data_IF_250395720127
#
_entry.id   IF_250395720127
#
_cell.length_a   1.000
_cell.length_b   1.000
_cell.length_c   1.000
_cell.angle_alpha   90.00
_cell.angle_beta   90.00
_cell.angle_gamma   90.00
#
_symmetry.space_group_name_H-M   'P 1'
#
loop_
_entity.id
_entity.type
_entity.pdbx_description
1 polymer ?
#
# COMPACT_ATOMS: atom_id res chain seq x y z
N UNK A 1 5.05 13.94 -6.05
CA UNK A 1 3.82 13.48 -5.56
C UNK A 1 2.93 14.61 -4.98
N UNK A 2 1.70 14.73 -4.66
CA UNK A 2 0.80 15.77 -4.78
C UNK A 2 0.65 16.69 -3.60
N UNK A 3 1.36 16.01 -2.21
CA UNK A 3 1.31 16.51 -0.92
C UNK A 3 2.22 16.84 -0.12
N UNK A 4 3.38 17.60 -1.00
CA UNK A 4 4.47 18.02 -0.40
C UNK A 4 5.55 16.98 0.39
N UNK A 5 6.54 17.36 1.04
CA UNK A 5 7.34 16.73 1.87
C UNK A 5 7.36 16.88 2.89
N UNK A 6 7.85 15.81 3.72
CA UNK A 6 8.07 15.79 5.49
C UNK A 6 8.92 17.24 5.67
N UNK A 7 9.23 17.61 5.07
CA UNK A 7 9.90 19.19 5.45
C UNK A 7 8.73 20.20 5.67
N UNK A 8 8.10 20.31 5.00
CA UNK A 8 6.64 21.60 4.56
C UNK A 8 6.03 21.01 5.64
N UNK A 9 5.62 19.74 6.08
CA UNK A 9 4.43 19.42 7.26
C UNK A 9 5.43 19.23 8.52
N UNK A 10 6.46 19.21 8.70
CA UNK A 10 7.08 19.36 10.05
C UNK A 10 7.22 20.46 10.47
N UNK A 11 8.13 21.36 9.31
CA UNK A 11 8.61 22.52 9.93
C UNK A 11 8.11 24.01 9.57
N UNK A 12 7.22 23.66 9.62
CA UNK A 12 6.11 24.84 8.67
C UNK A 12 4.99 24.67 8.88
N UNK A 13 4.96 25.23 10.65
CA UNK A 13 4.01 25.36 11.76
C UNK A 13 2.59 26.10 11.35
N UNK A 14 2.81 27.23 10.38
CA UNK A 14 1.43 27.70 9.61
C UNK A 14 0.22 26.59 9.54
N UNK A 15 0.88 25.77 8.89
CA UNK A 15 0.04 24.98 8.53
C UNK A 15 -0.67 23.64 9.00
N UNK A 16 -0.70 23.62 10.36
CA UNK A 16 -0.99 22.58 11.35
C UNK A 16 0.31 21.45 11.44
N UNK A 17 0.26 21.60 12.75
CA UNK A 17 1.58 20.23 12.98
C UNK A 17 0.97 18.75 12.90
N UNK A 18 1.89 18.31 11.76
CA UNK A 18 1.72 16.71 12.33
C UNK A 18 1.41 16.16 13.46
N UNK A 19 0.41 14.92 13.56
CA UNK A 19 0.10 14.52 15.23
C UNK A 19 1.12 13.20 15.58
N UNK A 20 1.43 13.01 16.63
CA UNK A 20 1.97 11.72 17.20
C UNK A 20 1.81 10.50 15.91
N UNK A 21 0.43 10.03 16.53
CA UNK A 21 0.29 8.93 15.17
C UNK A 21 0.60 8.88 13.93
N UNK A 22 0.80 10.17 13.14
CA UNK A 22 1.78 10.33 12.10
C UNK A 22 2.76 10.00 12.07
N UNK A 23 3.33 10.82 12.96
CA UNK A 23 4.81 10.60 13.24
C UNK A 23 5.51 9.52 13.44
N UNK A 24 4.67 8.22 13.99
CA UNK A 24 5.13 7.20 13.80
C UNK A 24 4.73 6.57 12.87
N UNK A 25 3.47 6.56 11.68
CA UNK A 25 3.77 6.10 10.70
C UNK A 25 4.35 6.42 9.63
N UNK A 26 5.24 7.57 9.35
CA UNK A 26 6.82 8.33 8.71
C UNK A 26 7.64 7.60 9.31
N UNK A 27 7.51 7.30 10.38
CA UNK A 27 8.69 6.37 10.82
C UNK A 27 8.63 5.19 10.51
N UNK A 28 7.72 4.44 10.89
CA UNK A 28 7.78 2.83 10.25
C UNK A 28 7.84 2.52 8.82
N UNK A 29 7.00 3.09 8.19
CA UNK A 29 6.93 2.99 6.81
C UNK A 29 8.27 3.57 6.27
N UNK A 30 8.82 4.53 6.35
CA UNK A 30 10.46 4.97 5.87
C UNK A 30 11.05 3.74 5.96
N UNK A 31 11.04 3.05 7.79
CA UNK A 31 12.12 2.28 8.09
C UNK A 31 11.88 0.63 7.15
N UNK A 32 10.60 0.24 7.03
CA UNK A 32 9.90 -0.86 6.30
C UNK A 32 10.82 -0.17 4.52
N UNK A 33 10.28 0.70 3.76
CA UNK A 33 10.74 0.51 2.82
C UNK A 33 12.43 0.81 2.69
N UNK A 34 13.36 1.13 3.64
CA UNK A 34 14.88 0.82 3.99
C UNK A 34 15.27 -0.38 3.70
N UNK A 35 14.54 -1.19 4.46
CA UNK A 35 14.51 -2.93 4.96
C UNK A 35 14.76 -3.44 3.66
N UNK A 36 13.19 -3.44 3.32
CA UNK A 36 13.12 -3.92 1.67
C UNK A 36 13.94 -3.58 0.25
N UNK A 37 14.76 -2.35 0.44
CA UNK A 37 15.49 -2.18 -0.37
C UNK A 37 16.73 -2.36 0.10
N UNK A 38 16.95 -3.24 1.39
CA UNK A 38 18.74 -3.50 1.70
C UNK A 38 18.14 -5.28 1.31
N UNK A 39 16.85 -5.70 1.71
CA UNK A 39 16.75 -7.48 1.34
C UNK A 39 16.84 -7.30 -0.03
N UNK A 40 16.16 -6.95 -0.59
CA UNK A 40 15.95 -7.12 -2.54
C UNK A 40 17.31 -6.63 -2.78
N UNK A 41 18.48 -6.62 -1.96
CA UNK A 41 20.06 -6.01 -2.48
C UNK A 41 20.26 -4.70 -3.26
N UNK A 42 19.34 -3.94 -3.38
CA UNK A 42 19.22 -2.32 -4.05
C UNK A 42 19.99 -1.46 -3.64
N UNK A 43 20.46 -0.35 -4.49
CA UNK A 43 21.52 0.60 -3.74
C UNK A 43 20.85 0.74 -2.48
N UNK A 44 22.15 1.44 -1.92
CA UNK A 44 21.80 2.19 -0.71
C UNK A 44 21.10 3.69 -0.51
N UNK A 45 20.24 3.80 0.29
CA UNK A 45 19.69 5.04 -0.12
C UNK A 45 20.59 6.47 0.65
N UNK A 46 21.01 6.56 -0.13
CA UNK A 46 22.35 7.77 0.85
C UNK A 46 22.41 8.73 1.05
N UNK A 47 21.47 9.50 0.71
CA UNK A 47 20.57 10.86 0.72
C UNK A 47 19.17 11.14 1.84
N UNK A 48 19.13 10.05 2.81
CA UNK A 48 17.54 10.14 3.36
C UNK A 48 17.62 11.39 4.45
N UNK A 49 16.33 11.96 4.37
CA UNK A 49 16.39 13.48 5.21
C UNK A 49 14.86 13.86 5.08
N UNK A 50 14.06 14.99 5.59
CA UNK A 50 13.18 15.35 5.76
C UNK A 50 12.38 15.64 4.21
N UNK A 51 13.46 16.14 3.68
CA UNK A 51 13.15 16.91 1.84
C UNK A 51 13.01 15.55 0.81
N UNK A 52 13.31 14.23 1.24
CA UNK A 52 13.08 12.59 0.35
C UNK A 52 12.29 12.09 0.87
N UNK A 53 11.00 12.47 2.24
CA UNK A 53 9.72 12.10 2.45
C UNK A 53 8.59 12.49 1.91
N UNK A 54 8.61 12.24 0.93
CA UNK A 54 6.82 12.39 0.26
C UNK A 54 5.31 12.18 0.94
N UNK A 55 4.66 12.86 0.08
CA UNK A 55 3.09 12.18 0.61
C UNK A 55 2.82 11.98 -0.70
N UNK A 56 2.38 10.77 -0.93
CA UNK A 56 1.49 10.47 -2.30
C UNK A 56 0.10 10.93 -2.19
N UNK A 57 -0.58 10.37 -3.12
CA UNK A 57 -2.01 10.76 -3.15
C UNK A 57 -3.40 10.47 -1.59
N UNK A 58 -2.99 9.13 -1.35
CA UNK A 58 -3.66 9.02 -0.03
C UNK A 58 -2.87 9.33 1.02
N UNK A 59 -1.91 10.69 1.16
CA UNK A 59 -1.27 11.00 2.41
C UNK A 59 -0.14 9.99 3.01
N UNK A 60 -0.09 8.65 2.47
CA UNK A 60 1.10 7.57 2.62
C UNK A 60 2.07 8.26 2.49
N UNK A 61 3.49 8.19 3.07
CA UNK A 61 4.44 8.60 3.66
C UNK A 61 5.76 7.92 2.58
N UNK A 62 6.24 7.68 1.11
CA UNK A 62 7.08 7.78 0.29
C UNK A 62 8.22 8.34 0.53
N UNK A 63 9.20 6.90 -0.04
CA UNK A 63 10.73 7.34 -0.44
C UNK A 63 10.79 7.96 -1.62
N UNK A 64 11.61 9.20 -1.79
CA UNK A 64 11.78 10.09 -3.30
C UNK A 64 12.91 9.16 -4.20
N UNK A 65 12.30 8.52 -5.35
CA UNK A 65 13.32 8.17 -6.10
C UNK A 65 15.00 9.08 -5.86
N UNK A 66 14.90 10.15 -5.99
CA UNK A 66 15.98 10.90 -6.13
C UNK A 66 17.22 10.32 -4.85
N UNK A 67 17.19 9.94 -3.48
CA UNK A 67 18.01 9.58 -3.13
C UNK A 67 18.44 8.22 -2.96
N UNK A 68 17.79 7.61 -4.07
CA UNK A 68 18.55 6.55 -4.94
C UNK A 68 19.67 6.95 -6.02
N UNK A 69 19.50 8.11 -6.74
CA UNK A 69 20.35 8.52 -7.92
C UNK A 69 21.70 8.76 -6.94
N UNK A 70 22.67 8.08 -7.83
CA UNK A 70 24.49 8.71 -7.07
C UNK A 70 24.18 10.20 -7.46
N UNK A 71 24.24 10.85 -6.34
CA UNK A 71 24.70 11.59 -6.43
C UNK A 71 25.85 12.32 -6.75
N UNK A 72 25.57 13.16 -8.20
CA UNK A 72 27.35 13.51 -8.14
C UNK A 72 27.74 14.42 -7.57
N UNK A 73 28.69 14.40 -6.88
CA UNK A 73 29.89 15.00 -5.79
C UNK A 73 29.49 16.59 -6.27
N UNK A 74 29.10 17.21 -6.87
CA UNK A 74 28.99 18.76 -6.94
C UNK A 74 28.31 19.70 -5.82
N UNK A 75 29.10 20.02 -5.22
CA UNK A 75 28.78 21.59 -4.29
C UNK A 75 27.80 21.10 -3.11
N UNK A 76 28.71 21.55 -1.87
CA UNK A 76 28.21 21.68 -0.66
C UNK A 76 26.62 20.93 -0.01
N UNK A 77 26.72 19.90 0.34
CA UNK A 77 25.95 19.09 1.54
C UNK A 77 25.74 20.25 2.19
N UNK A 78 24.74 21.07 2.18
CA UNK A 78 24.45 21.83 3.22
C UNK A 78 24.41 21.63 4.43
N UNK A 79 24.11 20.25 4.66
CA UNK A 79 23.63 19.40 6.05
C UNK A 79 25.07 18.95 6.69
N UNK A 80 26.36 19.04 6.00
CA UNK A 80 28.00 18.64 6.98
C UNK A 80 27.25 17.85 8.98
N UNK A 81 26.51 18.78 9.15
CA UNK A 81 26.45 18.93 10.95
C UNK A 81 25.16 17.70 10.78
N UNK A 82 24.88 16.64 10.05
CA UNK A 82 23.55 15.77 10.39
C UNK A 82 24.34 14.18 9.58
N UNK A 83 25.53 14.71 8.99
CA UNK A 83 26.28 13.52 8.61
C UNK A 83 26.56 12.12 9.32
N UNK A 84 26.61 11.13 8.96
CA UNK A 84 26.81 9.83 9.95
C UNK A 84 28.70 10.34 9.47
N UNK A 85 29.41 10.16 11.09
CA UNK A 85 30.77 10.88 10.91
C UNK A 85 31.86 10.05 10.53
N UNK A 86 31.90 8.91 10.29
CA UNK A 86 32.01 7.50 8.97
C UNK A 86 32.42 8.58 7.81
N UNK A 87 31.21 8.91 7.60
CA UNK A 87 30.81 8.80 6.21
C UNK A 87 31.96 10.32 6.32
N UNK A 88 31.51 11.22 6.87
CA UNK A 88 32.50 12.97 6.84
C UNK A 88 34.20 12.33 6.87
N UNK A 89 34.66 11.34 7.22
CA UNK A 89 36.05 11.05 7.58
C UNK A 89 36.38 10.39 6.24
N UNK A 90 35.44 9.21 5.71
CA UNK A 90 36.14 8.59 4.40
C UNK A 90 35.20 8.26 3.08
N UNK A 91 34.20 9.46 3.32
CA UNK A 91 32.77 9.07 1.78
C UNK A 91 32.32 7.63 1.98
N UNK A 92 32.42 6.79 2.81
CA UNK A 92 31.83 5.62 2.67
C UNK A 92 30.01 5.49 2.96
N UNK A 93 29.62 5.14 1.78
CA UNK A 93 28.40 4.53 2.40
C UNK A 93 27.62 3.34 2.59
N UNK A 94 27.40 3.14 3.56
CA UNK A 94 27.02 1.66 4.25
C UNK A 94 25.51 1.79 4.79
N UNK A 95 25.07 0.12 5.01
CA UNK A 95 23.84 -0.10 5.54
C UNK A 95 23.49 1.01 7.46
N UNK A 96 24.64 1.40 8.42
CA UNK A 96 24.66 2.23 8.87
C UNK A 96 24.88 3.11 9.09
N UNK A 97 25.24 3.87 7.96
CA UNK A 97 25.04 5.21 7.67
C UNK A 97 23.69 5.54 7.34
N UNK A 98 22.77 4.70 6.37
CA UNK A 98 21.59 4.54 6.77
C UNK A 98 20.70 4.77 7.63
N UNK A 99 20.94 3.99 8.94
CA UNK A 99 20.58 4.03 9.93
C UNK A 99 20.77 5.16 10.99
N UNK A 100 21.79 5.99 10.27
CA UNK A 100 22.12 7.15 11.34
C UNK A 100 21.27 7.93 10.73
N UNK A 101 21.12 8.48 9.67
CA UNK A 101 20.36 9.17 8.63
C UNK A 101 18.24 9.04 9.03
N UNK A 102 18.30 7.37 9.14
CA UNK A 102 16.71 7.42 9.70
C UNK A 102 17.09 8.27 10.95
N UNK A 103 18.03 7.95 12.04
CA UNK A 103 17.99 8.36 13.60
C UNK A 103 17.84 10.01 13.32
N UNK A 104 18.06 10.57 12.58
CA UNK A 104 18.32 11.90 12.03
C UNK A 104 16.71 12.55 12.23
N UNK A 105 15.97 11.52 10.79
CA UNK A 105 14.52 11.76 10.89
C UNK A 105 13.76 11.50 12.08
N UNK A 106 13.71 10.32 12.43
CA UNK A 106 13.33 10.23 14.21
C UNK A 106 13.75 11.22 15.05
N UNK A 107 14.43 12.14 15.04
CA UNK A 107 14.75 13.35 15.89
C UNK A 107 13.83 14.41 15.17
N UNK A 108 13.67 14.14 14.01
CA UNK A 108 13.00 15.50 13.07
C UNK A 108 11.91 15.61 13.86
N UNK A 109 11.35 13.97 13.96
CA UNK A 109 9.64 13.77 14.05
C UNK A 109 9.43 13.78 15.81
N UNK A 110 10.56 13.39 16.46
CA UNK A 110 10.29 13.89 17.81
C UNK A 110 10.50 15.57 17.88
N UNK A 111 11.17 15.78 17.47
CA UNK A 111 11.04 17.45 18.21
C UNK A 111 10.41 18.68 17.04
N UNK A 112 10.00 17.84 16.00
CA UNK A 112 9.10 19.47 15.10
C UNK A 112 10.40 20.16 14.76
N UNK A 113 11.58 19.95 14.86
CA UNK A 113 12.51 21.08 14.74
C UNK A 113 14.27 20.12 13.70
N UNK A 114 14.71 20.81 13.12
CA UNK A 114 16.00 20.32 12.35
C UNK A 114 17.13 20.71 13.19
N UNK A 115 17.40 19.48 14.11
CA UNK A 115 18.33 20.06 15.28
C UNK A 115 19.65 18.75 15.13
N UNK A 116 21.06 19.06 14.97
CA UNK A 116 22.07 18.34 14.49
C UNK A 116 22.01 17.23 15.73
N UNK A 117 22.31 16.18 15.40
CA UNK A 117 22.47 15.18 16.17
C UNK A 117 23.40 15.24 17.70
N UNK A 118 24.89 15.38 17.23
CA UNK A 118 25.47 15.97 18.34
C UNK A 118 24.77 16.60 19.58
N UNK A 119 24.31 17.91 18.88
CA UNK A 119 23.26 18.87 19.80
C UNK A 119 21.82 18.30 20.53
N UNK A 120 21.49 17.38 19.91
CA UNK A 120 20.36 16.39 20.05
C UNK A 120 20.70 15.63 21.47
N UNK A 121 21.99 14.44 21.42
CA UNK A 121 22.83 13.68 22.00
C UNK A 121 22.69 14.84 23.50
N UNK A 122 23.73 15.81 23.02
CA UNK A 122 23.64 16.75 24.38
C UNK A 122 22.06 17.18 25.32
N UNK A 123 21.43 17.44 24.65
CA UNK A 123 20.31 17.53 25.21
C UNK A 123 19.59 16.89 26.21
N UNK A 124 19.79 15.26 25.46
CA UNK A 124 19.41 14.12 25.90
C UNK A 124 19.84 13.86 27.44
N UNK A 125 21.35 13.68 27.59
CA UNK A 125 22.24 13.43 28.62
C UNK A 125 22.03 14.31 29.54
N UNK A 126 22.04 15.79 29.22
CA UNK A 126 21.51 16.77 30.13
C UNK A 126 20.56 17.07 31.06
N UNK A 127 19.45 16.32 30.48
CA UNK A 127 18.19 16.48 30.98
C UNK A 127 17.84 15.41 31.56
N UNK A 128 18.15 13.88 31.36
CA UNK A 128 17.24 12.76 31.65
C UNK A 128 15.45 12.48 31.05
N UNK A 129 15.49 13.64 30.58
CA UNK A 129 13.86 13.84 30.25
C UNK A 129 13.66 13.86 28.66
N UNK A 130 13.58 12.97 27.99
CA UNK A 130 12.43 13.24 26.75
C UNK A 130 11.92 14.52 26.58
N UNK A 131 11.20 15.63 27.63
CA UNK A 131 10.23 15.84 27.39
C UNK A 131 10.91 17.56 26.67
N UNK A 132 12.50 17.63 27.04
CA UNK A 132 12.99 18.98 26.44
C UNK A 132 13.11 19.02 24.95
N UNK A 133 13.39 17.57 24.77
CA UNK A 133 13.30 16.97 23.00
C UNK A 133 12.39 17.25 22.23
N UNK A 134 11.00 16.90 22.85
CA UNK A 134 9.96 17.20 22.35
C UNK A 134 9.57 18.28 21.55
N UNK A 135 8.37 18.01 20.22
CA UNK A 135 7.80 19.03 19.65
C UNK A 135 6.59 19.75 20.70
N UNK A 136 6.98 21.05 20.99
CA UNK A 136 6.45 22.08 21.64
C UNK A 136 4.53 22.14 21.07
N UNK A 137 4.53 22.00 19.95
CA UNK A 137 3.33 22.10 19.03
C UNK A 137 2.76 21.16 19.27
N UNK A 138 3.20 20.06 19.64
CA UNK A 138 2.18 18.45 19.93
C UNK A 138 1.21 18.77 21.86
N UNK A 139 1.90 20.12 22.08
CA UNK A 139 0.90 20.14 23.44
C UNK A 139 0.80 18.99 24.21
N UNK A 140 1.74 17.96 24.35
CA UNK A 140 1.83 16.88 25.12
C UNK A 140 0.61 15.51 24.76
N UNK A 141 0.39 15.76 23.45
CA UNK A 141 -0.85 15.19 22.86
C UNK A 141 0.08 13.74 22.11
N UNK A 142 0.97 12.75 23.03
CA UNK A 142 1.72 11.79 22.55
C UNK A 142 1.83 10.89 23.94
N UNK A 143 1.48 9.66 23.67
CA UNK A 143 1.68 8.86 25.12
C UNK A 143 3.14 8.82 25.51
N UNK A 144 3.80 9.32 27.00
CA UNK A 144 5.22 9.61 27.50
C UNK A 144 5.58 8.06 26.85
N UNK A 145 5.29 6.92 27.34
CA UNK A 145 5.99 5.80 26.88
C UNK A 145 6.27 5.53 25.46
N UNK A 146 6.04 5.31 24.81
CA UNK A 146 6.17 5.37 23.32
C UNK A 146 7.16 6.46 22.72
N UNK A 147 6.97 8.01 23.39
CA UNK A 147 7.75 8.64 22.99
C UNK A 147 9.30 8.60 23.63
N UNK A 148 9.48 8.07 24.36
CA UNK A 148 10.75 7.78 25.59
C UNK A 148 11.04 6.41 25.10
N UNK A 149 10.60 5.20 24.59
CA UNK A 149 10.86 4.56 23.22
C UNK A 149 11.51 5.15 21.79
N UNK A 150 10.64 6.19 21.09
CA UNK A 150 11.52 6.74 19.71
C UNK A 150 12.47 7.15 20.73
N UNK A 151 12.61 8.03 21.15
CA UNK A 151 13.54 8.76 21.74
C UNK A 151 15.09 7.73 22.20
N UNK A 152 15.01 6.63 22.90
CA UNK A 152 15.62 5.74 23.15
C UNK A 152 16.12 5.12 21.69
N UNK A 153 15.63 4.79 20.80
CA UNK A 153 15.80 4.26 19.26
C UNK A 153 16.33 5.49 18.37
N UNK A 154 16.01 6.46 18.59
CA UNK A 154 16.68 7.36 17.84
C UNK A 154 18.07 8.07 18.26
N UNK A 155 18.30 8.07 19.67
CA UNK A 155 19.96 8.14 20.45
C UNK A 155 20.43 6.49 20.39
N UNK A 156 20.26 5.50 19.94
CA UNK A 156 20.70 4.23 19.48
C UNK A 156 21.32 4.21 18.08
N UNK A 157 20.94 4.94 17.48
CA UNK A 157 20.72 5.07 15.77
C UNK A 157 21.45 6.06 15.36
N UNK A 158 21.92 7.56 16.34
CA UNK A 158 22.84 8.45 16.26
C UNK A 158 24.12 8.12 16.92
N UNK A 159 24.51 6.71 17.37
CA UNK A 159 25.77 6.27 18.04
C UNK A 159 26.78 6.67 16.83
N UNK A 160 28.07 7.13 17.49
CA UNK A 160 29.38 7.41 16.58
C UNK A 160 29.87 6.32 15.91
N UNK A 161 29.96 4.98 17.05
CA UNK A 161 30.14 3.57 16.63
C UNK A 161 28.95 3.09 15.66
N UNK A 162 29.31 2.93 14.61
CA UNK A 162 28.26 2.44 13.66
C UNK A 162 28.00 0.94 13.74
N UNK A 163 28.65 0.05 14.69
CA UNK A 163 28.17 -1.45 15.69
C UNK A 163 27.41 -1.27 17.12
N UNK A 164 27.62 0.14 16.98
CA UNK A 164 26.53 0.12 18.59
C UNK A 164 24.98 0.82 17.98
N UNK A 165 24.89 0.53 16.54
CA UNK A 165 23.85 1.04 16.27
C UNK A 165 22.69 -0.22 15.70
N UNK A 166 21.37 -0.51 15.89
CA UNK A 166 20.77 -1.06 15.72
C UNK A 166 20.98 -1.34 14.44
N UNK A 167 19.93 -2.88 14.12
CA UNK A 167 19.60 -3.08 12.32
C UNK A 167 18.62 -2.80 12.20
N UNK A 168 18.24 -2.48 11.25
CA UNK A 168 16.74 -1.76 10.68
C UNK A 168 15.75 -2.67 10.93
N UNK A 169 15.85 -4.38 11.01
CA UNK A 169 14.63 -4.96 11.68
C UNK A 169 14.33 -4.88 12.88
N UNK A 170 15.40 -4.69 13.88
CA UNK A 170 15.26 -4.19 15.31
C UNK A 170 14.04 -3.13 15.34
N UNK A 171 14.73 -1.47 14.25
CA UNK A 171 14.20 -0.40 14.29
C UNK A 171 12.12 -0.93 13.95
N UNK A 172 12.22 -1.56 12.54
CA UNK A 172 10.98 -1.70 12.18
C UNK A 172 10.18 -2.89 13.04
N UNK A 173 10.60 -3.29 13.60
CA UNK A 173 9.61 -3.82 14.88
C UNK A 173 9.54 -3.44 16.05
N UNK A 174 9.97 -2.54 16.65
CA UNK A 174 10.21 -1.60 17.72
C UNK A 174 9.25 -0.18 17.22
N UNK A 175 9.46 0.44 15.91
CA UNK A 175 8.10 0.93 15.48
C UNK A 175 6.62 0.81 15.25
N UNK A 176 6.57 -1.23 14.88
CA UNK A 176 5.44 -1.39 14.22
C UNK A 176 4.87 -1.83 16.19
N UNK A 177 5.60 -2.01 16.63
CA UNK A 177 4.65 -2.30 18.10
C UNK A 177 4.33 -1.14 18.58
N UNK A 178 4.94 0.26 18.56
CA UNK A 178 4.09 1.31 19.03
C UNK A 178 3.08 1.71 17.98
N UNK A 179 3.06 1.57 16.76
CA UNK A 179 1.94 1.86 15.93
C UNK A 179 1.11 1.67 15.87
N UNK A 180 0.85 -0.11 16.83
CA UNK A 180 -0.41 -1.25 16.61
C UNK A 180 -1.85 -0.42 17.10
N UNK A 181 -2.27 0.44 16.48
CA UNK A 181 -3.63 1.27 16.60
C UNK A 181 -4.18 2.45 15.79
N UNK A 182 -3.44 2.89 15.18
CA UNK A 182 -4.04 4.03 14.09
C UNK A 182 -4.59 3.11 12.93
N UNK A 183 -6.24 3.30 12.71
CA UNK A 183 -7.02 2.55 12.06
C UNK A 183 -7.15 3.99 11.15
N UNK A 184 -7.10 5.20 11.77
CA UNK A 184 -7.47 6.37 10.71
C UNK A 184 -6.32 6.56 9.80
N UNK A 185 -7.27 6.96 8.43
CA UNK A 185 -6.06 7.13 7.35
C UNK A 185 -5.26 8.18 7.36
N UNK A 186 -4.39 8.07 6.69
CA UNK A 186 -2.87 9.03 6.57
C UNK A 186 -3.75 10.44 6.12
N UNK A 187 -4.49 10.37 5.00
CA UNK A 187 -5.52 11.90 4.44
C UNK A 187 -6.14 12.68 5.15
N UNK A 188 -6.73 11.51 6.60
CA UNK A 188 -7.38 12.72 7.58
C UNK A 188 -6.32 13.16 8.65
N UNK A 189 -5.01 11.94 8.72
CA UNK A 189 -4.17 12.72 9.89
C UNK A 189 -3.53 13.94 9.67
N UNK A 190 -3.36 14.05 8.11
CA UNK A 190 -2.45 15.24 7.40
C UNK A 190 -3.44 16.36 6.95
N UNK A 191 -4.73 16.18 7.64
CA UNK A 191 -5.88 17.15 6.88
C UNK A 191 -5.87 17.42 5.56
N UNK A 192 -5.35 16.33 4.71
CA UNK A 192 -5.82 16.40 3.04
C UNK A 192 -7.25 16.84 2.79
N UNK A 193 -7.66 17.87 2.34
CA UNK A 193 -9.04 17.92 1.67
C UNK A 193 -8.81 16.54 0.66
N UNK A 194 -9.75 15.59 1.20
CA UNK A 194 -10.10 14.89 -0.09
C UNK A 194 -10.84 15.88 -1.08
N UNK A 195 -10.60 15.52 -2.34
CA UNK A 195 -11.71 16.33 -2.99
C UNK A 195 -13.03 15.71 -3.23
N UNK A 196 -14.11 16.60 -2.72
CA UNK A 196 -15.50 16.11 -2.54
C UNK A 196 -15.74 15.05 -3.25
N UNK A 197 -15.25 14.65 -4.49
CA UNK A 197 -15.93 13.40 -5.28
C UNK A 197 -14.98 11.91 -5.27
N UNK A 198 -14.24 11.84 -4.08
CA UNK A 198 -13.44 10.86 -3.34
C UNK A 198 -14.26 10.84 -2.15
N UNK A 199 -14.99 11.88 -1.00
CA UNK A 199 -15.74 11.74 0.33
C UNK A 199 -16.97 10.93 -0.03
N UNK A 200 -17.61 10.92 -1.23
CA UNK A 200 -19.07 10.06 -1.67
C UNK A 200 -18.77 8.68 -2.00
N UNK A 201 -17.39 8.23 -1.97
CA UNK A 201 -17.81 6.82 -2.11
C UNK A 201 -18.29 6.12 -1.10
N UNK A 202 -19.86 5.94 -0.87
CA UNK A 202 -20.49 4.84 -0.38
C UNK A 202 -19.64 3.34 -1.69
N UNK A 203 -19.46 2.40 -0.42
CA UNK A 203 -18.72 1.14 -1.23
C UNK A 203 -19.82 0.94 -2.07
N UNK A 204 -19.08 0.39 -2.97
CA UNK A 204 -20.13 -0.38 -4.36
C UNK A 204 -20.64 -1.22 -3.48
N UNK A 205 -22.14 -1.49 -4.23
CA UNK A 205 -22.52 -2.84 -3.80
C UNK A 205 -21.77 -4.16 -4.04
N UNK A 206 -20.63 -4.56 -4.42
CA UNK A 206 -20.04 -5.11 -5.10
C UNK A 206 -19.08 -5.33 -3.62
N UNK A 207 -18.41 -3.54 -3.48
CA UNK A 207 -17.62 -3.68 -1.70
C UNK A 207 -17.93 -4.33 -0.82
N UNK A 208 -19.21 -3.80 -0.46
CA UNK A 208 -19.36 -4.00 0.75
C UNK A 208 -19.92 -5.55 0.63
N UNK A 209 -20.38 -6.18 -0.47
CA UNK A 209 -20.57 -7.30 0.13
C UNK A 209 -19.76 -8.33 0.20
N UNK A 210 -18.34 -8.18 -0.67
CA UNK A 210 -17.26 -8.68 -0.38
C UNK A 210 -16.51 -8.33 1.20
N UNK A 211 -16.94 -7.09 1.39
CA UNK A 211 -16.35 -7.09 3.51
C UNK A 211 -17.22 -7.71 4.18
N UNK A 212 -17.88 -7.93 3.76
CA UNK A 212 -19.23 -8.80 5.07
C UNK A 212 -19.38 -10.49 4.63
N UNK A 213 -18.31 -11.01 3.03
CA UNK A 213 -18.04 -11.82 2.64
C UNK A 213 -19.79 -12.89 2.21
N UNK A 214 -20.69 -11.45 1.96
CA UNK A 214 -22.12 -11.72 1.40
C UNK A 214 -21.79 -12.49 -0.34
N UNK A 215 -21.70 -14.31 -0.39
CA UNK A 215 -21.40 -14.53 -1.35
C UNK A 215 -22.76 -14.68 -2.06
N UNK A 216 -23.93 -14.61 -1.41
CA UNK A 216 -25.08 -14.63 -2.11
C UNK A 216 -25.19 -13.09 -3.00
N UNK A 217 -25.18 -12.24 -2.23
CA UNK A 217 -25.00 -10.70 -2.53
C UNK A 217 -23.85 -10.12 -3.57
N UNK A 218 -22.91 -11.26 -3.53
CA UNK A 218 -21.54 -11.25 -4.73
C UNK A 218 -22.46 -11.61 -6.19
N UNK A 219 -22.63 -12.91 -6.07
CA UNK A 219 -23.49 -13.92 -6.73
C UNK A 219 -24.56 -13.17 -7.78
N UNK A 220 -25.51 -12.64 -7.38
CA UNK A 220 -26.44 -11.71 -8.02
C UNK A 220 -26.43 -10.19 -8.52
N UNK A 221 -24.50 -9.86 -7.68
CA UNK A 221 -24.15 -8.87 -8.40
C UNK A 221 -23.43 -9.07 -9.70
N UNK A 222 -23.05 -10.45 -9.29
CA UNK A 222 -22.20 -11.06 -11.23
C UNK A 222 -23.37 -11.26 -11.93
N UNK A 223 -24.43 -12.05 -11.94
CA UNK A 223 -25.63 -12.09 -12.53
C UNK A 223 -26.18 -11.09 -13.55
N UNK A 224 -26.00 -9.53 -12.47
CA UNK A 224 -26.68 -8.32 -12.87
C UNK A 224 -25.78 -7.19 -13.98
N UNK A 225 -24.25 -8.09 -13.41
CA UNK A 225 -23.26 -7.11 -13.97
C UNK A 225 -23.13 -7.40 -15.56
N UNK A 226 -23.53 -6.78 -16.49
CA UNK A 226 -23.12 -7.03 -17.98
C UNK A 226 -21.81 -6.77 -18.05
N UNK A 227 -20.85 -7.54 -18.14
CA UNK A 227 -19.55 -7.92 -18.78
C UNK A 227 -19.22 -7.40 -19.71
N UNK A 228 -18.76 -6.35 -20.64
CA UNK A 228 -18.43 -5.84 -21.82
C UNK A 228 -17.79 -6.63 -23.06
N UNK A 229 -17.47 -8.03 -22.68
CA UNK A 229 -16.55 -9.16 -23.62
C UNK A 229 -17.74 -10.29 -23.49
N UNK A 230 -18.81 -10.00 -22.87
CA UNK A 230 -19.74 -11.17 -23.97
C UNK A 230 -20.14 -10.52 -25.56
N UNK A 231 -19.94 -9.48 -25.79
CA UNK A 231 -20.26 -9.02 -27.13
C UNK A 231 -18.60 -9.53 -28.16
N UNK A 232 -17.92 -10.10 -27.60
CA UNK A 232 -16.29 -11.24 -28.39
C UNK A 232 -17.11 -12.19 -29.08
N UNK A 233 -18.32 -12.34 -29.69
CA UNK A 233 -19.21 -12.98 -30.07
C UNK A 233 -19.20 -12.13 -31.34
N UNK A 234 -18.48 -11.00 -31.36
CA UNK A 234 -18.15 -10.47 -32.82
C UNK A 234 -18.11 -11.22 -33.84
N UNK A 235 -18.45 -12.23 -34.47
CA UNK A 235 -18.44 -12.58 -35.82
C UNK A 235 -17.04 -13.10 -36.06
N UNK A 236 -16.35 -14.01 -35.56
CA UNK A 236 -15.58 -14.95 -36.23
C UNK A 236 -16.23 -15.10 -37.34
N UNK A 237 -15.37 -14.94 -38.54
CA UNK A 237 -15.43 -15.02 -39.69
C UNK A 237 -15.75 -16.31 -40.12
N UNK A 238 -16.59 -16.83 -41.01
CA UNK A 238 -17.49 -18.01 -41.44
C UNK A 238 -16.27 -19.15 -41.65
N UNK A 239 -15.17 -19.36 -41.79
CA UNK A 239 -14.29 -19.91 -41.92
C UNK A 239 -13.68 -21.26 -41.05
N UNK A 240 -14.01 -20.61 -39.63
CA UNK A 240 -13.33 -21.26 -38.43
C UNK A 240 -13.85 -21.61 -37.56
N UNK A 241 -14.66 -22.21 -38.13
CA UNK A 241 -16.19 -23.31 -37.20
C UNK A 241 -15.59 -24.66 -37.12
N UNK A 242 -14.78 -24.71 -36.09
CA UNK A 242 -14.73 -26.35 -35.94
C UNK A 242 -15.28 -26.91 -34.64
N UNK A 243 -15.87 -28.16 -34.50
CA UNK A 243 -17.09 -28.85 -33.76
C UNK A 243 -16.25 -28.42 -32.61
N UNK A 244 -15.03 -28.26 -32.40
CA UNK A 244 -14.15 -28.52 -30.50
C UNK A 244 -14.29 -26.79 -30.45
N UNK A 245 -14.65 -25.60 -31.19
CA UNK A 245 -15.23 -24.41 -30.89
C UNK A 245 -16.52 -24.32 -30.17
N UNK A 246 -17.43 -25.14 -31.50
CA UNK A 246 -19.09 -25.14 -31.29
C UNK A 246 -19.24 -25.68 -29.66
N UNK A 247 -18.62 -26.74 -29.53
CA UNK A 247 -18.96 -27.56 -28.11
C UNK A 247 -18.33 -26.55 -27.06
N UNK A 248 -17.17 -25.81 -27.05
CA UNK A 248 -16.77 -24.94 -26.04
C UNK A 248 -17.27 -23.75 -25.90
N UNK A 249 -18.02 -23.26 -26.89
CA UNK A 249 -19.57 -21.90 -26.92
C UNK A 249 -20.09 -22.75 -26.10
N UNK A 250 -20.99 -23.50 -26.40
CA UNK A 250 -22.06 -24.36 -25.74
C UNK A 250 -21.80 -24.69 -24.45
N UNK A 251 -20.51 -24.85 -24.12
CA UNK A 251 -20.11 -25.65 -22.77
C UNK A 251 -20.25 -23.92 -21.93
N UNK A 252 -19.37 -23.02 -22.08
CA UNK A 252 -20.44 -21.55 -21.23
C UNK A 252 -21.56 -21.34 -21.32
N UNK A 253 -22.38 -21.05 -22.79
CA UNK A 253 -23.42 -21.15 -22.97
C UNK A 253 -24.53 -22.24 -21.16
N UNK A 254 -24.12 -23.00 -21.23
CA UNK A 254 -24.65 -23.72 -20.27
C UNK A 254 -24.39 -23.13 -18.90
N UNK A 255 -22.97 -23.25 -19.15
CA UNK A 255 -22.42 -22.61 -17.59
C UNK A 255 -23.13 -21.90 -17.18
N UNK A 256 -23.27 -20.34 -17.99
CA UNK A 256 -23.98 -19.23 -17.83
C UNK A 256 -25.38 -19.47 -17.17
N UNK A 257 -26.12 -20.06 -18.13
CA UNK A 257 -27.47 -20.66 -17.80
C UNK A 257 -27.56 -21.21 -15.58
N UNK A 258 -26.80 -22.30 -16.08
CA UNK A 258 -26.62 -22.98 -14.28
C UNK A 258 -26.00 -22.11 -13.36
N UNK A 259 -25.33 -20.92 -13.97
CA UNK A 259 -24.76 -19.99 -12.84
C UNK A 259 -26.16 -19.09 -12.24
N UNK A 260 -26.79 -18.50 -13.71
CA UNK A 260 -28.17 -17.70 -13.08
C UNK A 260 -29.10 -18.85 -12.14
N UNK A 261 -29.09 -19.95 -12.41
CA UNK A 261 -29.97 -20.76 -11.46
C UNK A 261 -29.60 -21.34 -10.02
N UNK A 262 -28.06 -21.04 -10.11
CA UNK A 262 -27.19 -21.40 -8.38
C UNK A 262 -26.98 -22.44 -8.70
N UNK A 263 -27.23 -23.26 -10.00
CA UNK A 263 -26.50 -24.27 -10.17
C UNK A 263 -25.15 -24.62 -10.01
N UNK A 264 -24.28 -24.18 -8.56
CA UNK A 264 -22.66 -24.03 -8.92
C UNK A 264 -22.19 -25.31 -9.48
N UNK A 265 -22.49 -26.84 -8.99
CA UNK A 265 -21.61 -27.38 -9.31
C UNK A 265 -21.78 -27.73 -10.94
N UNK A 266 -22.94 -27.57 -11.55
CA UNK A 266 -22.87 -27.76 -12.91
C UNK A 266 -22.33 -26.16 -13.92
N UNK A 267 -22.15 -25.14 -13.02
CA UNK A 267 -21.75 -24.77 -13.90
C UNK A 267 -20.14 -24.68 -13.60
N UNK A 268 -19.32 -24.87 -12.66
CA UNK A 268 -17.99 -25.53 -12.47
C UNK A 268 -17.96 -26.56 -13.54
N UNK A 269 -18.46 -27.63 -13.90
CA UNK A 269 -18.24 -28.87 -14.57
C UNK A 269 -18.21 -27.85 -15.84
N UNK A 270 -19.37 -27.13 -16.55
CA UNK A 270 -19.39 -26.34 -17.62
C UNK A 270 -18.45 -25.42 -18.02
N UNK A 271 -17.77 -24.44 -16.79
CA UNK A 271 -17.04 -23.45 -17.29
C UNK A 271 -15.70 -24.23 -17.19
N UNK A 272 -15.49 -25.49 -16.49
CA UNK A 272 -13.93 -26.43 -16.67
C UNK A 272 -13.77 -26.81 -18.20
N UNK A 273 -14.96 -27.82 -18.40
CA UNK A 273 -14.93 -28.00 -20.11
C UNK A 273 -14.62 -26.74 -20.81
N UNK A 274 -14.84 -25.81 -20.55
CA UNK A 274 -15.52 -24.05 -21.35
C UNK A 274 -13.13 -24.15 -21.49
N UNK A 275 -12.52 -24.13 -20.39
CA UNK A 275 -11.47 -23.75 -20.31
C UNK A 275 -10.43 -24.85 -20.59
N UNK A 276 -10.97 -26.38 -20.24
CA UNK A 276 -9.81 -27.28 -21.13
C UNK A 276 -9.88 -27.23 -22.14
N UNK A 277 -10.53 -27.01 -22.96
CA UNK A 277 -10.20 -26.67 -24.60
C UNK A 277 -9.20 -25.76 -24.50
N UNK A 278 -8.71 -25.07 -23.77
CA UNK A 278 -7.82 -24.24 -24.20
C UNK A 278 -7.36 -22.81 -25.57
N UNK A 279 -8.20 -22.57 -25.83
CA UNK A 279 -8.30 -21.96 -26.89
C UNK A 279 -8.92 -20.68 -26.69
N UNK A 280 -9.50 -20.41 -25.44
CA UNK A 280 -9.76 -18.77 -25.26
C UNK A 280 -9.88 -18.65 -23.66
N UNK A 281 -8.82 -17.47 -23.52
CA UNK A 281 -9.01 -17.28 -21.66
C UNK A 281 -9.78 -16.52 -21.24
N UNK A 282 -10.99 -16.85 -20.54
CA UNK A 282 -12.01 -15.89 -20.34
C UNK A 282 -11.82 -15.21 -18.82
N UNK A 283 -11.51 -14.03 -18.27
CA UNK A 283 -11.40 -13.81 -16.74
C UNK A 283 -12.99 -13.59 -16.62
N UNK A 284 -13.88 -13.41 -17.20
CA UNK A 284 -15.64 -13.82 -16.35
C UNK A 284 -15.51 -15.00 -16.41
N UNK A 285 -15.31 -16.02 -16.92
CA UNK A 285 -15.60 -17.22 -16.51
C UNK A 285 -15.07 -17.41 -15.61
N UNK A 286 -13.79 -17.50 -15.39
CA UNK A 286 -12.72 -17.92 -14.51
C UNK A 286 -13.01 -17.10 -12.80
N UNK A 287 -13.56 -15.60 -13.07
CA UNK A 287 -14.21 -15.03 -11.97
C UNK A 287 -15.64 -15.73 -11.33
N UNK A 288 -16.49 -16.16 -12.41
CA UNK A 288 -17.59 -16.66 -12.27
C UNK A 288 -17.20 -17.92 -11.10
N UNK A 289 -16.05 -18.99 -11.72
CA UNK A 289 -16.15 -20.67 -11.40
C UNK A 289 -15.59 -20.17 -9.93
N UNK A 290 -14.60 -19.13 -9.68
CA UNK A 290 -13.73 -19.06 -8.77
C UNK A 290 -15.22 -18.59 -7.18
N UNK A 291 -15.83 -18.07 -7.65
CA UNK A 291 -17.29 -17.69 -6.94
C UNK A 291 -18.23 -19.03 -6.77
N UNK A 292 -18.32 -19.84 -7.81
CA UNK A 292 -18.87 -21.26 -7.18
C UNK A 292 -17.84 -22.05 -6.12
N UNK A 293 -16.63 -21.99 -6.97
CA UNK A 293 -15.86 -22.72 -5.87
C UNK A 293 -16.16 -22.25 -4.08
N UNK A 294 -16.07 -20.92 -4.66
CA UNK A 294 -16.13 -20.26 -2.86
C UNK A 294 -17.65 -21.03 -1.87
N UNK A 295 -18.81 -21.01 -2.90
CA UNK A 295 -19.79 -21.25 -2.67
C UNK A 295 -20.31 -22.90 -2.10
N UNK A 296 -19.41 -23.66 -2.64
CA UNK A 296 -19.07 -25.31 -2.55
C UNK A 296 -18.27 -25.22 -1.80
N UNK A 297 -17.43 -24.47 -0.72
CA UNK A 297 -16.34 -24.46 -0.20
C UNK A 297 -15.23 -25.25 -0.72
N UNK A 298 -14.69 -25.02 -1.75
CA UNK A 298 -13.65 -25.52 -2.30
C UNK A 298 -12.50 -24.31 -2.62
N UNK A 299 -11.96 -23.67 -1.55
CA UNK A 299 -11.23 -22.63 -1.53
C UNK A 299 -10.04 -22.54 -1.96
N UNK A 300 -9.61 -23.29 -1.97
CA UNK A 300 -7.77 -23.44 -2.64
C UNK A 300 -8.38 -23.10 -4.75
N UNK A 301 -9.34 -24.43 -4.96
CA UNK A 301 -9.65 -23.83 -6.86
C UNK A 301 -9.96 -22.65 -6.64
N UNK A 302 -10.96 -21.79 -5.23
CA UNK A 302 -11.23 -20.55 -5.96
C UNK A 302 -10.13 -19.24 -5.68
N UNK A 303 -9.19 -19.94 -5.25
CA UNK A 303 -8.02 -19.21 -5.27
C UNK A 303 -7.44 -18.82 -6.34
N UNK A 304 -6.89 -20.25 -6.59
CA UNK A 304 -5.99 -20.34 -8.16
C UNK A 304 -6.89 -19.78 -9.49
N UNK A 305 -8.45 -20.06 -9.52
CA UNK A 305 -8.99 -19.05 -10.48
C UNK A 305 -9.02 -17.27 -9.97
N UNK A 306 -9.27 -17.03 -9.25
CA UNK A 306 -8.88 -15.76 -8.61
C UNK A 306 -7.75 -14.73 -9.57
N UNK A 307 -6.80 -15.95 -8.78
CA UNK A 307 -5.18 -15.39 -9.44
C UNK A 307 -5.11 -15.34 -10.91
N UNK A 308 -5.35 -16.21 -11.34
CA UNK A 308 -5.65 -16.45 -12.86
C UNK A 308 -6.22 -15.63 -13.93
N UNK A 309 -7.39 -15.21 -12.77
CA UNK A 309 -8.35 -13.90 -13.55
C UNK A 309 -6.96 -12.64 -13.38
N UNK A 310 -6.82 -12.36 -12.34
CA UNK A 310 -5.40 -11.65 -12.16
C UNK A 310 -4.68 -11.60 -12.84
N UNK A 311 -3.74 -12.23 -13.53
CA UNK A 311 -2.59 -12.14 -14.56
C UNK A 311 -3.76 -12.08 -15.79
N UNK A 312 -4.48 -12.27 -16.13
CA UNK A 312 -5.38 -12.20 -17.60
C UNK A 312 -5.73 -10.83 -17.63
N UNK A 313 -6.11 -9.94 -16.60
CA UNK A 313 -6.56 -8.62 -16.22
C UNK A 313 -6.13 -8.11 -14.66
N UNK A 314 -4.96 -7.54 -14.87
CA UNK A 314 -4.20 -6.88 -13.30
C UNK A 314 -5.06 -5.76 -13.67
N UNK A 315 -5.89 -5.11 -13.75
CA UNK A 315 -6.94 -3.49 -13.30
C UNK A 315 -8.09 -3.85 -12.94
N UNK A 316 -8.83 -5.37 -12.71
CA UNK A 316 -9.69 -6.07 -12.33
C UNK A 316 -10.19 -5.97 -11.05
N UNK A 317 -11.03 -5.16 -10.42
CA UNK A 317 -11.08 -5.28 -9.13
C UNK A 317 -11.60 -6.84 -8.31
N UNK A 318 -12.47 -7.45 -9.54
CA UNK A 318 -12.90 -8.68 -9.22
C UNK A 318 -12.42 -10.02 -8.65
N UNK A 319 -11.07 -9.71 -9.54
CA UNK A 319 -10.41 -10.53 -9.19
C UNK A 319 -9.43 -10.60 -7.59
N UNK A 320 -9.02 -8.94 -6.99
CA UNK A 320 -8.78 -9.02 -5.98
C UNK A 320 -9.61 -8.94 -4.79
N UNK A 321 -10.91 -9.15 -5.18
CA UNK A 321 -12.54 -9.77 -4.24
C UNK A 321 -12.29 -10.72 -4.18
N UNK A 322 -11.91 -11.73 -4.75
CA UNK A 322 -12.22 -12.97 -4.55
C UNK A 322 -10.91 -13.73 -4.23
N UNK A 323 -9.67 -12.96 -4.32
CA UNK A 323 -8.35 -13.38 -3.55
C UNK A 323 -8.55 -13.09 -2.20
N UNK A 324 -9.17 -12.44 -2.05
CA UNK A 324 -9.35 -11.24 -0.27
C UNK A 324 -10.71 -12.00 0.12
N UNK A 325 -11.78 -12.63 -0.79
CA UNK A 325 -12.56 -13.71 0.53
C UNK A 325 -11.60 -14.78 0.17
N UNK A 326 -11.43 -15.57 -0.64
CA UNK A 326 -10.68 -17.03 -0.46
C UNK A 326 -9.70 -17.08 0.67
N UNK A 327 -8.89 -15.95 0.23
CA UNK A 327 -7.55 -15.71 1.58
C UNK A 327 -8.16 -15.62 3.01
N UNK A 328 -9.46 -15.19 3.12
CA UNK A 328 -9.87 -14.69 4.38
C UNK A 328 -10.43 -16.06 4.65
N UNK A 329 -11.50 -16.85 4.19
CA UNK A 329 -11.54 -18.22 4.12
C UNK A 329 -10.59 -19.35 4.58
N UNK A 330 -9.50 -18.96 3.88
CA UNK A 330 -8.36 -19.83 4.54
C UNK A 330 -7.81 -19.92 6.33
N UNK A 331 -8.47 -19.02 7.03
CA UNK A 331 -8.18 -17.98 8.41
C UNK A 331 -6.61 -18.29 8.60
N UNK A 332 -5.45 -18.50 8.02
CA UNK A 332 -4.02 -18.15 7.74
C UNK A 332 -3.29 -17.08 7.61
N UNK A 333 -4.41 -16.52 6.99
CA UNK A 333 -3.45 -15.10 5.75
C UNK A 333 -4.42 -14.16 5.66
N UNK A 334 -4.99 -13.45 7.22
CA UNK A 334 -5.62 -12.28 7.24
C UNK A 334 -5.24 -10.73 7.06
N UNK A 335 -3.80 -11.04 7.06
CA UNK A 335 -3.40 -9.28 6.45
C UNK A 335 -3.18 -9.26 5.09
N UNK A 336 -3.32 -10.58 4.32
CA UNK A 336 -2.91 -10.75 2.45
C UNK A 336 -4.67 -10.28 2.12
N UNK A 337 -5.43 -10.79 2.96
CA UNK A 337 -6.72 -11.01 3.03
C UNK A 337 -7.45 -9.26 2.61
N UNK A 338 -6.94 -8.77 4.00
CA UNK A 338 -7.02 -7.11 3.92
C UNK A 338 -6.30 -6.50 2.53
N UNK A 339 -4.78 -6.78 2.58
CA UNK A 339 -4.73 -6.00 1.66
C UNK A 339 -5.09 -6.08 0.27
N UNK A 340 -5.67 -7.47 -0.19
CA UNK A 340 -6.26 -8.02 -1.28
C UNK A 340 -8.08 -6.63 -1.55
N UNK A 341 -8.34 -6.73 -0.14
CA UNK A 341 -9.29 -5.76 -0.26
C UNK A 341 -9.30 -4.76 -0.48
N UNK A 342 -8.63 -3.98 0.37
CA UNK A 342 -7.93 -2.31 0.18
C UNK A 342 -7.63 -2.30 -1.38
N UNK A 343 -6.66 -3.59 -2.09
CA UNK A 343 -6.60 -2.91 -3.41
C UNK A 343 -7.79 -3.05 -4.61
N UNK A 344 -8.63 -4.00 -4.04
CA UNK A 344 -10.10 -4.21 -5.27
C UNK A 344 -10.59 -2.85 -4.80
N UNK A 345 -10.47 -2.17 -3.59
CA UNK A 345 -11.27 -0.85 -3.69
C UNK A 345 -10.42 0.26 -4.32
N UNK A 346 -9.49 0.45 -3.91
CA UNK A 346 -8.26 1.16 -4.92
C UNK A 346 -8.39 1.47 -5.87
N UNK A 347 -8.69 0.21 -6.75
CA UNK A 347 -8.75 -0.14 -8.62
C UNK A 347 -10.20 0.56 -8.50
N UNK A 348 -11.23 0.27 -8.00
CA UNK A 348 -12.38 0.50 -8.24
C UNK A 348 -12.86 2.22 -8.25
N UNK A 349 -11.99 2.77 -7.33
CA UNK A 349 -11.92 4.11 -7.32
C UNK A 349 -11.57 4.79 -8.64
N UNK A 350 -10.37 4.21 -8.60
CA UNK A 350 -9.53 4.62 -10.14
C UNK A 350 -10.02 4.37 -11.11
N UNK A 351 -11.15 3.63 -11.33
CA UNK A 351 -11.17 3.30 -13.05
C UNK A 351 -12.89 4.10 -12.53
N UNK A 352 -13.79 4.44 -11.44
CA UNK A 352 -14.86 5.17 -11.56
C UNK A 352 -14.35 6.78 -12.01
N UNK A 353 -13.39 7.27 -11.21
CA UNK A 353 -12.53 8.40 -11.75
C UNK A 353 -11.96 8.63 -13.19
N UNK A 354 -11.74 7.32 -13.89
CA UNK A 354 -11.09 7.85 -15.44
C UNK A 354 -12.81 7.44 -16.16
N UNK A 355 -13.74 7.29 -15.61
CA UNK A 355 -15.02 7.27 -15.91
C UNK A 355 -16.01 9.04 -16.17
N UNK A 356 -15.55 10.01 -15.34
CA UNK A 356 -16.14 11.32 -15.30
C UNK A 356 -15.40 12.16 -16.52
N UNK A 357 -16.11 12.52 -17.05
CA UNK A 357 -15.72 13.41 -18.59
C UNK A 357 -14.68 15.15 -17.62
N UNK A 358 -13.60 15.29 -18.03
CA UNK A 358 -13.29 16.43 -17.75
C UNK A 358 -14.38 17.53 -17.89
N UNK A 359 -14.63 18.14 -17.61
CA UNK A 359 -14.79 19.42 -17.36
C UNK A 359 -14.40 20.35 -17.59
N UNK A 360 -13.38 20.54 -18.61
CA UNK A 360 -12.60 21.96 -19.27
C UNK A 360 -13.63 22.69 -18.64
N UNK A 361 -13.54 23.79 -17.14
CA UNK A 361 -13.51 24.98 -17.79
C UNK A 361 -12.54 25.62 -18.30
N UNK A 362 -13.36 26.18 -19.86
CA UNK A 362 -12.69 26.88 -20.65
C UNK A 362 -13.73 28.24 -19.54
N UNK A 363 -12.82 29.08 -19.03
CA UNK A 363 -13.35 30.59 -18.44
C UNK A 363 -12.69 31.24 -19.18
N UNK A 364 -13.62 32.70 -20.12
CA UNK A 364 -12.85 33.64 -20.87
C UNK A 364 -12.33 34.90 -19.91
#
# INVERSE_FOLDING_TARGET
>A
MPNDTLNNHLFHWEKQSIEWAMRLRIGLYIAEALQYCNDEGSPLYDDLNADRILFDENGDPRLSCFGLMKSRRDGKSTHLAYAPPEYLRNGSVTPQTVVFSLGTVLLDLLSGKHIPPSRALDMLHESQNADRLMDSHMEGRYPTEEATAVVQLASRCLQSDPKDRPQITTIVHTLASLQSKSEVPSHVMLGIPIPKHLQQYSPSPLAEACSRMDLTAIHEIFVKTDYREDNATSELSFQEWTQGMRDMLEARKRGDFAFRDKDFNTTIDCYSQFLDVGTMDSPTVLARRSLCYLMCDQIDAALRDAIQTQIICPEWSIAFYLQSIALSKLGTMDKDAKQMLNQATRLEIKNQTLLQPKTTSNGV
#
